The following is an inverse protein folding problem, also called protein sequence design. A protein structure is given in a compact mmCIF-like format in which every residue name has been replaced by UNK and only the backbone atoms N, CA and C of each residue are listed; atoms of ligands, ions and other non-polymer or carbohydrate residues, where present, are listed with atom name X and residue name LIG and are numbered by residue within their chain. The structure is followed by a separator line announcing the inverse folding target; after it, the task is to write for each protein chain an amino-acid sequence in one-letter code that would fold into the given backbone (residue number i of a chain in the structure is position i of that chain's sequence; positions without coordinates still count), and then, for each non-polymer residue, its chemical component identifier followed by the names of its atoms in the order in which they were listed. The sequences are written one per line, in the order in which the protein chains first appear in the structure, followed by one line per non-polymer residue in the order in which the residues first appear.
data_IF_054566777795
#
_entry.id   IF_054566777795
#
_cell.length_a   1.000
_cell.length_b   1.000
_cell.length_c   1.000
_cell.angle_alpha   90.00
_cell.angle_beta   90.00
_cell.angle_gamma   90.00
#
_symmetry.space_group_name_H-M   'P 1'
#
loop_
_entity.id
_entity.type
_entity.pdbx_description
1 polymer ?
#
# COMPACT_ATOMS: atom_id res chain seq x y z
N UNK A 1 -0.04 -4.21 -31.01
CA UNK A 1 -1.37 -3.36 -31.46
C UNK A 1 -2.57 -4.80 -31.09
N UNK A 2 -2.89 -4.71 -29.73
CA UNK A 2 -3.56 -5.72 -29.32
C UNK A 2 -4.83 -5.23 -28.89
N UNK A 3 -6.14 -5.66 -29.36
CA UNK A 3 -7.41 -4.52 -29.01
C UNK A 3 -7.94 -4.66 -27.58
N UNK A 4 -8.74 -3.24 -27.54
CA UNK A 4 -9.93 -2.96 -26.73
C UNK A 4 -10.66 -4.30 -26.30
N UNK A 5 -11.30 -4.49 -25.25
CA UNK A 5 -12.53 -4.84 -25.00
C UNK A 5 -13.25 -4.09 -23.77
N UNK A 6 -14.37 -2.84 -24.24
CA UNK A 6 -15.73 -2.21 -23.32
C UNK A 6 -16.38 -3.05 -23.28
N UNK A 7 -16.79 -2.80 -21.60
CA UNK A 7 -18.03 -2.97 -21.17
C UNK A 7 -18.89 -2.44 -19.78
N UNK A 8 -19.87 -1.84 -20.20
CA UNK A 8 -20.55 -1.34 -19.21
C UNK A 8 -21.41 -1.39 -18.65
N UNK A 9 -22.18 -1.39 -17.61
CA UNK A 9 -23.67 -1.58 -16.93
C UNK A 9 -24.19 -2.79 -15.73
N UNK A 10 -24.36 -2.42 -14.63
CA UNK A 10 -26.08 -2.76 -14.41
C UNK A 10 -26.10 -1.91 -12.88
N UNK A 11 -27.05 -0.68 -12.87
CA UNK A 11 -28.19 -1.35 -12.71
C UNK A 11 -28.88 -1.86 -11.51
N UNK A 12 -29.07 -1.99 -10.44
CA UNK A 12 -30.44 -0.66 -10.01
C UNK A 12 -31.31 -1.74 -9.24
N UNK A 13 -31.24 -1.76 -7.88
CA UNK A 13 -32.15 -2.02 -7.49
C UNK A 13 -32.52 -1.51 -6.05
N UNK A 14 -33.92 -0.81 -5.95
CA UNK A 14 -34.19 0.02 -4.33
C UNK A 14 -35.05 -1.42 -4.03
N UNK A 15 -34.90 -1.56 -2.39
CA UNK A 15 -36.15 -2.41 -1.41
C UNK A 15 -36.80 -1.35 -0.59
N UNK A 16 -37.85 -0.83 -0.90
CA UNK A 16 -38.53 -0.02 0.62
C UNK A 16 -39.07 -0.87 0.94
N UNK A 17 -39.01 -1.55 2.39
CA UNK A 17 -40.17 -2.35 3.07
C UNK A 17 -40.71 -1.31 4.62
N UNK A 18 -41.43 -1.02 4.81
CA UNK A 18 -42.93 -0.64 5.32
C UNK A 18 -42.54 -1.22 6.62
N UNK A 19 -43.15 0.18 7.25
CA UNK A 19 -43.36 0.59 9.16
C UNK A 19 -44.13 -0.30 9.79
N UNK A 20 -43.99 -1.28 10.73
CA UNK A 20 -45.16 -1.61 11.70
C UNK A 20 -44.44 -0.91 13.23
N UNK A 21 -45.24 -0.69 14.04
CA UNK A 21 -45.18 0.17 15.36
C UNK A 21 -45.09 -1.18 16.57
N UNK A 22 -43.83 -0.64 17.07
CA UNK A 22 -44.19 -1.92 18.49
C UNK A 22 -43.40 -1.13 19.20
N UNK A 23 -43.60 -0.62 20.62
CA UNK A 23 -43.53 -0.71 22.15
C UNK A 23 -42.28 0.26 22.63
N UNK A 24 -43.23 1.41 22.85
CA UNK A 24 -42.50 2.31 24.20
C UNK A 24 -41.43 1.79 25.40
N UNK A 25 -40.23 1.43 24.95
CA UNK A 25 -39.74 1.01 26.30
C UNK A 25 -39.32 2.47 27.10
N UNK A 26 -39.56 2.42 28.76
CA UNK A 26 -39.20 3.26 29.21
C UNK A 26 -37.41 3.55 29.37
N UNK A 27 -36.73 4.93 29.50
CA UNK A 27 -35.28 4.96 30.09
C UNK A 27 -35.49 4.68 30.97
N UNK A 28 -34.87 3.09 31.95
CA UNK A 28 -34.37 3.19 32.99
C UNK A 28 -33.15 3.30 32.77
N UNK A 29 -32.34 4.66 33.03
CA UNK A 29 -30.88 4.68 32.94
C UNK A 29 -30.18 4.76 34.03
N UNK A 30 -30.29 3.59 34.44
CA UNK A 30 -29.52 3.20 35.97
C UNK A 30 -29.00 1.60 35.49
N UNK A 31 -27.05 2.36 35.62
CA UNK A 31 -26.27 1.07 35.35
C UNK A 31 -25.69 0.85 34.01
N UNK A 32 -25.03 1.89 33.88
CA UNK A 32 -24.07 1.57 32.41
C UNK A 32 -22.83 0.97 32.65
N UNK A 33 -22.38 0.71 34.03
CA UNK A 33 -21.32 -0.01 34.43
C UNK A 33 -20.93 -1.31 33.48
N UNK A 34 -22.21 -2.22 33.38
CA UNK A 34 -21.70 -3.26 32.98
C UNK A 34 -21.84 -3.55 31.49
N UNK A 35 -21.87 -2.67 30.30
CA UNK A 35 -21.46 -2.46 29.06
C UNK A 35 -20.09 -2.94 28.75
N UNK A 36 -19.80 -2.84 29.73
CA UNK A 36 -17.81 -2.94 29.31
C UNK A 36 -16.98 -4.43 29.76
N UNK A 37 -17.93 -5.32 30.25
CA UNK A 37 -17.35 -6.61 31.15
C UNK A 37 -18.02 -7.44 29.85
N UNK A 38 -18.05 -7.51 28.57
CA UNK A 38 -18.78 -8.42 27.55
C UNK A 38 -17.73 -7.93 26.50
N UNK A 39 -16.94 -8.19 26.14
CA UNK A 39 -16.00 -8.10 25.06
C UNK A 39 -15.63 -7.36 24.09
N UNK A 40 -14.62 -6.78 23.39
CA UNK A 40 -14.16 -6.23 22.40
C UNK A 40 -13.24 -4.79 22.78
N UNK A 41 -12.07 -4.84 23.11
CA UNK A 41 -11.50 -3.35 22.14
C UNK A 41 -11.21 -2.62 23.13
N UNK A 42 -10.43 -2.34 23.80
CA UNK A 42 -9.67 -1.17 24.34
C UNK A 42 -9.19 -0.38 23.27
N UNK A 43 -9.39 0.51 22.73
CA UNK A 43 -9.18 1.72 21.92
C UNK A 43 -8.63 3.03 23.52
N UNK A 44 -7.61 2.86 24.50
CA UNK A 44 -6.98 3.73 24.88
C UNK A 44 -6.16 4.44 24.07
N UNK A 45 -5.98 5.78 23.61
CA UNK A 45 -4.41 6.29 23.09
C UNK A 45 -3.51 6.77 24.02
N UNK A 46 -3.52 6.17 25.25
CA UNK A 46 -2.63 6.66 26.40
C UNK A 46 -1.88 5.33 26.85
N UNK A 47 -2.12 4.00 26.48
CA UNK A 47 -1.79 2.81 27.43
C UNK A 47 -0.58 2.02 26.41
N UNK A 48 0.69 2.31 27.09
CA UNK A 48 1.79 1.79 27.21
C UNK A 48 1.75 0.27 27.93
N UNK A 49 0.54 -0.12 27.17
CA UNK A 49 0.96 -1.50 27.65
C UNK A 49 1.44 -2.63 26.36
N UNK A 50 2.50 -3.28 27.32
CA UNK A 50 3.11 -4.63 26.83
C UNK A 50 2.39 -5.21 26.47
N UNK A 51 1.75 -5.54 25.22
CA UNK A 51 0.60 -6.38 24.83
C UNK A 51 0.75 -6.12 22.65
N UNK A 52 1.49 -7.22 22.21
CA UNK A 52 1.70 -7.13 21.10
C UNK A 52 1.45 -6.08 19.84
N UNK A 53 1.47 -4.89 20.17
CA UNK A 53 1.71 -3.76 19.02
C UNK A 53 2.62 -4.75 17.79
N UNK A 54 1.49 -4.78 17.24
CA UNK A 54 1.93 -5.66 15.59
C UNK A 54 3.05 -4.21 15.28
N UNK A 55 3.49 -4.31 14.76
CA UNK A 55 4.29 -3.17 13.81
C UNK A 55 3.73 -3.54 12.46
N UNK A 56 3.15 -2.63 11.85
CA UNK A 56 2.79 -2.75 10.78
C UNK A 56 4.18 -2.57 9.76
N UNK A 57 4.38 -3.59 9.24
CA UNK A 57 6.24 -3.61 8.71
C UNK A 57 5.77 -2.61 7.61
N UNK A 58 6.76 -1.92 7.71
CA UNK A 58 7.04 0.20 6.45
C UNK A 58 7.27 -0.67 5.09
N UNK A 59 6.63 -1.10 4.48
CA UNK A 59 6.99 -0.86 2.72
C UNK A 59 7.60 0.17 2.66
N UNK A 60 9.44 -0.78 2.29
CA UNK A 60 10.03 0.52 1.86
C UNK A 60 11.24 0.03 0.77
N UNK A 61 11.95 0.68 0.12
CA UNK A 61 12.90 0.32 -0.76
C UNK A 61 14.29 1.37 -0.50
N UNK A 62 15.21 0.51 -0.90
CA UNK A 62 16.88 1.14 -0.27
C UNK A 62 17.87 0.53 -1.02
N UNK A 63 18.37 1.57 -1.72
CA UNK A 63 18.55 3.06 -1.10
C UNK A 63 17.24 3.71 -1.65
N UNK A 64 17.14 5.06 -1.12
CA UNK A 64 15.67 5.99 -1.17
C UNK A 64 16.31 7.08 -2.30
N UNK A 65 17.60 6.92 -2.52
CA UNK A 65 18.38 7.98 -3.82
C UNK A 65 19.44 7.54 -3.68
N UNK A 66 20.08 7.58 -5.26
CA UNK A 66 21.38 7.03 -5.89
C UNK A 66 22.09 8.46 -7.13
N UNK A 67 22.97 8.13 -6.91
CA UNK A 67 23.39 9.71 -8.87
C UNK A 67 23.97 8.37 -9.33
N UNK A 68 23.50 8.32 -10.75
CA UNK A 68 24.55 7.91 -11.84
C UNK A 68 25.46 8.73 -13.00
N UNK A 69 26.06 8.35 -12.84
CA UNK A 69 27.12 9.72 -13.63
C UNK A 69 27.21 9.33 -15.17
N UNK A 70 27.56 8.29 -15.87
CA UNK A 70 27.67 7.44 -17.08
C UNK A 70 26.57 6.27 -17.32
N UNK A 71 26.55 6.52 -18.88
CA UNK A 71 25.87 5.89 -19.66
C UNK A 71 25.81 3.82 -19.38
N UNK A 72 24.86 3.45 -19.19
CA UNK A 72 25.58 2.04 -18.24
C UNK A 72 25.81 1.80 -17.01
N UNK A 73 26.01 2.77 -16.04
CA UNK A 73 25.64 2.70 -15.19
C UNK A 73 24.60 1.87 -14.32
N UNK A 74 25.10 1.70 -13.24
CA UNK A 74 24.14 0.70 -11.97
C UNK A 74 23.66 0.79 -11.22
N UNK A 75 22.80 0.54 -10.34
CA UNK A 75 22.44 0.71 -9.09
C UNK A 75 21.13 -0.39 -8.49
N UNK A 76 21.39 -1.28 -7.30
CA UNK A 76 20.53 -2.41 -6.98
C UNK A 76 19.91 -1.79 -6.01
N UNK A 77 18.93 -1.76 -5.91
CA UNK A 77 17.81 -1.50 -4.98
C UNK A 77 17.03 -2.91 -4.54
N UNK A 78 17.19 -2.56 -3.44
CA UNK A 78 16.06 -3.56 -2.44
C UNK A 78 14.92 -3.57 -1.60
N UNK A 79 14.08 -4.16 -0.99
CA UNK A 79 12.77 -3.86 -0.25
C UNK A 79 12.97 -4.19 0.76
N UNK A 80 12.27 -3.72 1.81
CA UNK A 80 11.42 -4.34 3.22
C UNK A 80 10.54 -4.19 3.46
N UNK A 81 9.81 -4.69 3.92
CA UNK A 81 8.14 -5.22 4.64
C UNK A 81 7.68 -4.92 3.65
N UNK A 82 7.99 -6.02 1.90
CA UNK A 82 7.07 -6.42 1.04
C UNK A 82 5.65 -7.55 1.40
N UNK A 83 4.75 -7.71 1.32
CA UNK A 83 3.79 -8.75 1.47
C UNK A 83 3.58 -9.15 0.12
N UNK A 84 4.41 -10.68 0.12
CA UNK A 84 4.14 -11.20 -0.90
C UNK A 84 5.45 -10.98 -2.44
N UNK A 85 5.05 -11.36 -3.46
CA UNK A 85 6.44 -10.91 -4.63
C UNK A 85 6.32 -9.60 -5.10
N UNK A 86 7.72 -9.01 -5.12
CA UNK A 86 7.79 -7.35 -5.73
C UNK A 86 7.68 -7.48 -7.28
N UNK A 87 6.89 -6.30 -7.93
CA UNK A 87 7.24 -5.96 -8.92
C UNK A 87 7.81 -4.84 -9.58
N UNK A 88 8.98 -4.75 -10.38
CA UNK A 88 9.91 -3.45 -10.32
C UNK A 88 9.36 -2.75 -11.84
N UNK A 89 9.39 -1.49 -11.20
CA UNK A 89 8.94 -0.88 -13.10
C UNK A 89 10.54 1.06 -12.18
N UNK A 90 10.23 1.81 -14.04
CA UNK A 90 10.61 2.84 -13.64
C UNK A 90 9.56 4.11 -14.32
N UNK A 91 9.93 5.18 -14.15
CA UNK A 91 8.77 6.21 -14.46
C UNK A 91 9.31 6.56 -16.37
N UNK A 92 9.98 6.53 -16.71
CA UNK A 92 10.78 7.04 -17.92
C UNK A 92 11.58 5.92 -18.10
N UNK A 93 11.43 5.17 -19.38
CA UNK A 93 12.10 3.85 -19.65
C UNK A 93 12.96 4.64 -20.92
N UNK A 94 12.93 5.74 -21.39
CA UNK A 94 13.82 6.24 -22.31
C UNK A 94 15.16 6.79 -20.95
N UNK A 95 15.27 7.00 -20.18
CA UNK A 95 16.31 7.46 -19.22
C UNK A 95 16.94 6.08 -18.66
N UNK A 96 16.30 4.92 -18.24
CA UNK A 96 16.89 3.91 -17.86
C UNK A 96 16.04 2.47 -17.62
N UNK A 97 16.13 1.65 -17.43
CA UNK A 97 15.54 0.25 -17.59
C UNK A 97 15.97 -0.42 -16.43
N UNK A 98 14.86 -1.75 -15.76
CA UNK A 98 15.39 -2.62 -14.88
C UNK A 98 15.81 -3.74 -15.84
N UNK A 99 17.66 -4.17 -15.53
CA UNK A 99 17.92 -5.02 -16.00
C UNK A 99 17.82 -6.35 -15.58
N UNK A 100 17.41 -6.59 -14.08
CA UNK A 100 17.63 -7.94 -13.51
C UNK A 100 16.74 -7.68 -12.47
N UNK A 101 15.84 -8.61 -12.31
CA UNK A 101 14.91 -8.03 -10.66
C UNK A 101 14.91 -9.98 -10.25
N UNK A 102 14.54 -9.80 -8.54
CA UNK A 102 14.25 -10.87 -8.15
C UNK A 102 12.98 -10.64 -7.50
N UNK A 103 12.55 -11.43 -6.16
CA UNK A 103 11.31 -11.27 -5.29
C UNK A 103 11.51 -9.71 -4.19
N UNK A 104 12.85 -9.72 -4.11
CA UNK A 104 12.84 -8.24 -3.47
C UNK A 104 14.50 -7.38 -3.49
N UNK A 105 14.73 -7.66 -4.99
CA UNK A 105 15.47 -6.36 -5.49
C UNK A 105 15.44 -6.70 -6.79
N UNK A 106 16.08 -5.18 -7.19
CA UNK A 106 16.14 -4.91 -8.94
C UNK A 106 17.65 -3.79 -8.78
N UNK A 107 18.05 -4.18 -10.11
CA UNK A 107 19.30 -3.48 -10.56
C UNK A 107 18.45 -2.55 -11.98
N UNK A 108 18.68 -1.63 -11.29
CA UNK A 108 18.72 -0.33 -12.43
C UNK A 108 19.86 -0.03 -13.03
N UNK A 109 19.56 0.12 -14.62
CA UNK A 109 20.36 0.43 -15.47
C UNK A 109 20.37 1.97 -16.18
N UNK A 110 20.79 3.16 -15.90
CA UNK A 110 21.13 4.43 -16.81
C UNK A 110 21.15 3.91 -18.61
N UNK A 111 20.26 4.52 -18.76
CA UNK A 111 20.44 5.06 -20.22
C UNK A 111 20.88 6.41 -20.78
N UNK A 112 20.32 7.56 -20.51
CA UNK A 112 20.22 8.75 -20.83
C UNK A 112 20.56 9.59 -19.57
N UNK A 113 20.59 11.14 -19.54
CA UNK A 113 21.11 11.35 -18.74
C UNK A 113 19.13 12.18 -18.38
N UNK A 114 18.99 13.04 -17.22
CA UNK A 114 17.62 13.17 -16.82
C UNK A 114 17.42 12.16 -15.66
N UNK A 115 17.25 12.71 -14.93
CA UNK A 115 16.45 11.80 -13.28
C UNK A 115 15.11 10.91 -13.67
N UNK A 116 15.40 10.11 -12.71
CA UNK A 116 14.10 8.91 -12.93
C UNK A 116 14.26 8.28 -11.66
N UNK A 117 12.92 7.94 -11.81
CA UNK A 117 12.34 6.75 -10.75
C UNK A 117 12.12 5.36 -10.43
N UNK A 118 12.82 4.89 -9.42
CA UNK A 118 12.15 3.38 -9.17
C UNK A 118 11.47 3.16 -8.70
N UNK A 119 9.96 2.34 -9.19
CA UNK A 119 9.08 1.91 -8.58
C UNK A 119 9.03 0.26 -8.23
N UNK A 120 8.99 0.62 -7.07
CA UNK A 120 8.41 -1.40 -6.29
C UNK A 120 7.06 -1.34 -5.81
N UNK A 121 6.00 -2.44 -6.48
CA UNK A 121 5.14 -2.93 -5.96
C UNK A 121 4.46 -4.11 -5.51
N UNK A 122 4.38 -3.86 -4.41
CA UNK A 122 3.96 -5.33 -3.39
C UNK A 122 2.79 -6.31 -3.80
N UNK A 123 2.75 -7.50 -3.46
CA UNK A 123 1.60 -8.02 -3.66
C UNK A 123 0.15 -7.86 -3.18
N UNK A 124 0.00 -6.70 -2.12
CA UNK A 124 -1.05 -6.63 -2.03
C UNK A 124 -1.09 -4.94 -3.03
N UNK A 125 -0.18 -4.26 -3.52
CA UNK A 125 -0.40 -3.25 -4.05
C UNK A 125 0.20 -1.77 -3.60
N UNK A 126 0.55 -2.09 -2.12
CA UNK A 126 1.52 -0.46 -1.89
C UNK A 126 2.57 -0.67 -2.85
N UNK A 127 3.03 0.75 -2.87
CA UNK A 127 3.98 1.40 -4.06
C UNK A 127 5.45 1.63 -2.74
N UNK A 128 6.79 1.60 -3.12
CA UNK A 128 7.42 1.91 -2.44
C UNK A 128 8.40 3.01 -3.84
N UNK A 129 9.16 4.00 -3.49
CA UNK A 129 9.55 4.70 -4.82
C UNK A 129 11.14 5.20 -3.67
N UNK A 130 12.40 5.30 -4.98
CA UNK A 130 13.68 5.76 -5.11
C UNK A 130 14.10 6.39 -6.13
N UNK A 131 14.52 7.61 -5.94
CA UNK A 131 15.17 8.43 -6.91
C UNK A 131 16.45 8.52 -7.95
N UNK A 132 16.71 8.33 -8.90
CA UNK A 132 17.59 8.06 -9.69
C UNK A 132 18.09 9.13 -10.36
N UNK A 133 19.24 10.34 -9.49
CA UNK A 133 19.81 11.11 -10.36
C UNK A 133 20.73 11.00 -11.24
N UNK A 134 20.61 11.34 -12.84
CA UNK A 134 21.01 11.28 -13.36
C UNK A 134 22.00 12.76 -14.64
N UNK A 135 22.72 13.45 -13.94
CA UNK A 135 23.49 14.58 -14.38
C UNK A 135 23.87 14.43 -15.98
#
# INVERSE_FOLDING_TARGET
MRQWMIQAAMAGLMVACSMFCGCEGKPDNENVDSYFDGGSSAIDSTANRPGTQSASQQFSVAPSAVTLSGNGDVAQFTVSGASGSVSWSVQDVSKGSILTQSARSATYQRSSAGDNVVIATDGQGNASFATVSQP
#
